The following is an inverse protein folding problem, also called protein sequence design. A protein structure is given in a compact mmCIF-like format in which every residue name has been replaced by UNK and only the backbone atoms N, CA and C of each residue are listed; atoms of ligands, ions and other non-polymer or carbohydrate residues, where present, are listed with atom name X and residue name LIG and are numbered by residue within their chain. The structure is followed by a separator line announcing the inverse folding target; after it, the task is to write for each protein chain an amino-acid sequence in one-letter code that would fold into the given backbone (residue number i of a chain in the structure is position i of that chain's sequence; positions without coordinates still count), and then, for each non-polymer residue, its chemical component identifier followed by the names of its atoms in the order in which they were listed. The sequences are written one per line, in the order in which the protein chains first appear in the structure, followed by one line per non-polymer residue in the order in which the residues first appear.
data_IF_863269963424
#
_entry.id   IF_863269963424
#
_cell.length_a   1.000
_cell.length_b   1.000
_cell.length_c   1.000
_cell.angle_alpha   90.00
_cell.angle_beta   90.00
_cell.angle_gamma   90.00
#
_symmetry.space_group_name_H-M   'P 1'
#
loop_
_entity.id
_entity.type
_entity.pdbx_description
1 polymer ?
#
# COMPACT_ATOMS: atom_id res chain seq x y z
N UNK A 1 -52.72 -50.10 20.10
CA UNK A 1 -52.85 -48.96 20.48
C UNK A 1 -51.30 -48.55 20.14
N UNK A 2 -51.73 -47.49 19.62
CA UNK A 2 -49.94 -46.87 18.87
C UNK A 2 -49.86 -45.77 18.88
N UNK A 3 -49.65 -44.76 20.05
CA UNK A 3 -49.12 -43.45 20.65
C UNK A 3 -48.20 -42.52 19.43
N UNK A 4 -48.77 -41.99 18.72
CA UNK A 4 -47.95 -40.68 18.02
C UNK A 4 -47.64 -39.94 19.09
N UNK A 5 -46.20 -39.43 19.14
CA UNK A 5 -45.36 -38.38 19.85
C UNK A 5 -45.40 -37.52 18.87
N UNK A 6 -45.89 -36.24 18.94
CA UNK A 6 -45.70 -35.15 17.96
C UNK A 6 -44.50 -34.50 18.48
N UNK A 7 -43.20 -34.20 18.28
CA UNK A 7 -42.27 -33.60 18.46
C UNK A 7 -42.29 -32.35 18.22
N UNK A 8 -42.91 -30.95 18.71
CA UNK A 8 -42.54 -29.43 18.19
C UNK A 8 -41.18 -28.84 18.32
N UNK A 9 -40.87 -28.59 17.29
CA UNK A 9 -39.62 -28.22 16.73
C UNK A 9 -39.78 -26.50 16.80
N UNK A 10 -39.37 -26.64 17.95
CA UNK A 10 -39.13 -24.87 18.24
C UNK A 10 -38.32 -24.16 16.71
N UNK A 11 -38.82 -23.08 15.87
CA UNK A 11 -37.89 -22.65 15.19
C UNK A 11 -37.81 -21.17 15.78
N UNK A 12 -36.19 -21.23 16.54
CA UNK A 12 -35.43 -20.00 16.84
C UNK A 12 -35.06 -19.35 15.50
N UNK A 13 -35.68 -18.08 14.93
CA UNK A 13 -35.31 -17.21 14.15
C UNK A 13 -34.65 -16.19 15.17
N UNK A 14 -32.96 -16.67 15.33
CA UNK A 14 -32.27 -15.45 15.92
C UNK A 14 -31.85 -14.64 14.47
N UNK A 15 -32.16 -13.48 14.01
CA UNK A 15 -31.42 -12.17 13.65
C UNK A 15 -29.99 -12.63 13.27
N UNK A 16 -29.18 -13.10 12.35
CA UNK A 16 -28.18 -13.09 11.92
C UNK A 16 -27.64 -12.17 11.26
N UNK A 17 -27.19 -10.63 12.05
CA UNK A 17 -26.96 -9.69 10.88
C UNK A 17 -25.54 -9.78 9.92
N UNK A 18 -25.98 -10.37 8.74
CA UNK A 18 -25.10 -10.49 7.94
C UNK A 18 -23.13 -10.24 7.97
N UNK A 19 -22.81 -10.35 9.08
CA UNK A 19 -21.26 -10.33 9.44
C UNK A 19 -20.79 -10.54 8.14
N UNK A 20 -19.72 -9.62 7.31
CA UNK A 20 -19.60 -10.10 5.79
C UNK A 20 -18.57 -11.35 6.13
N UNK A 21 -18.28 -12.56 5.46
CA UNK A 21 -17.25 -13.56 6.14
C UNK A 21 -16.19 -12.77 5.48
N UNK A 22 -15.10 -12.60 5.91
CA UNK A 22 -13.97 -12.43 5.15
C UNK A 22 -12.91 -13.61 4.94
N UNK A 23 -13.65 -14.30 3.44
CA UNK A 23 -12.59 -15.18 3.24
C UNK A 23 -10.96 -15.46 3.31
N UNK A 24 -10.41 -16.10 4.41
CA UNK A 24 -9.21 -16.22 4.75
C UNK A 24 -8.81 -14.97 5.43
N UNK A 25 -9.80 -13.91 6.16
CA UNK A 25 -8.85 -13.44 7.24
C UNK A 25 -8.64 -11.59 6.57
N UNK A 26 -8.37 -11.73 5.42
CA UNK A 26 -7.34 -11.16 4.50
C UNK A 26 -8.56 -9.97 4.21
N UNK A 27 -8.51 -8.09 4.45
CA UNK A 27 -9.13 -7.34 3.73
C UNK A 27 -8.62 -6.86 2.47
N UNK A 28 -9.82 -7.05 1.90
CA UNK A 28 -9.91 -6.65 0.40
C UNK A 28 -9.30 -5.07 0.05
N UNK A 29 -8.36 -4.78 0.36
CA UNK A 29 -7.81 -3.58 -0.54
C UNK A 29 -7.75 -3.29 -2.04
N UNK A 30 -8.89 -2.32 -2.56
CA UNK A 30 -8.44 -2.36 -4.18
C UNK A 30 -8.14 -0.91 -4.66
N UNK A 31 -7.08 -0.98 -5.06
CA UNK A 31 -6.54 0.51 -5.49
C UNK A 31 -7.26 0.58 -7.32
N UNK A 32 -8.09 -0.51 -7.65
CA UNK A 32 -8.26 0.32 -9.37
C UNK A 32 -7.44 0.31 -10.25
N UNK A 33 -7.91 2.27 -11.11
CA UNK A 33 -6.54 2.53 -11.29
C UNK A 33 -5.41 2.85 -10.98
N UNK A 34 -5.52 3.46 -9.93
CA UNK A 34 -4.28 3.66 -8.62
C UNK A 34 -3.00 2.57 -8.62
N UNK A 35 -3.78 1.24 -8.89
CA UNK A 35 -2.34 0.23 -8.79
C UNK A 35 -1.78 0.66 -9.74
N UNK A 36 -1.46 0.60 -11.06
CA UNK A 36 -0.65 1.67 -12.11
C UNK A 36 0.21 2.18 -11.97
N UNK A 37 -0.21 3.14 -10.69
CA UNK A 37 0.56 4.32 -10.44
C UNK A 37 1.71 4.16 -9.71
N UNK A 38 3.01 4.42 -9.69
CA UNK A 38 4.29 4.73 -8.66
C UNK A 38 4.32 5.81 -7.47
N UNK A 39 3.54 7.44 -8.20
CA UNK A 39 2.71 8.55 -7.88
C UNK A 39 1.95 8.57 -7.96
N UNK A 40 0.97 9.31 -7.50
CA UNK A 40 -0.24 9.67 -7.59
C UNK A 40 -0.66 11.04 -6.47
N UNK A 41 -0.84 12.46 -6.72
CA UNK A 41 -1.03 13.41 -6.03
C UNK A 41 -2.30 14.03 -6.33
N UNK A 42 -2.85 14.63 -5.10
CA UNK A 42 -4.58 14.98 -5.42
C UNK A 42 -3.96 16.76 -5.84
N UNK A 43 -3.04 17.05 -5.31
CA UNK A 43 -2.74 18.81 -5.79
C UNK A 43 -1.73 18.83 -6.52
N UNK A 44 -0.73 17.53 -6.51
CA UNK A 44 0.22 18.05 -7.33
C UNK A 44 0.98 16.54 -7.12
N UNK A 45 2.38 16.72 -8.15
CA UNK A 45 3.61 15.34 -8.01
C UNK A 45 4.64 16.53 -8.38
N UNK A 46 5.49 17.07 -7.24
CA UNK A 46 6.96 17.37 -7.41
C UNK A 46 8.27 16.74 -7.06
N UNK A 47 8.96 16.91 -7.83
CA UNK A 47 10.80 16.34 -7.46
C UNK A 47 11.12 17.51 -8.05
N UNK A 48 12.71 17.51 -7.27
CA UNK A 48 13.66 18.44 -7.47
C UNK A 48 15.04 18.00 -7.78
N UNK A 49 15.47 16.22 -7.60
CA UNK A 49 15.84 15.14 -7.94
C UNK A 49 16.31 15.11 -9.47
N UNK A 50 17.50 15.17 -10.14
CA UNK A 50 17.87 14.62 -11.41
C UNK A 50 17.90 13.04 -11.59
N UNK A 51 18.24 12.77 -9.65
CA UNK A 51 18.92 11.37 -9.94
C UNK A 51 17.39 10.08 -9.35
N UNK A 52 16.33 11.21 -9.57
CA UNK A 52 14.91 10.16 -8.97
C UNK A 52 14.68 9.23 -10.41
N UNK A 53 13.70 7.85 -10.11
CA UNK A 53 13.44 6.78 -10.49
C UNK A 53 12.27 6.79 -10.12
N UNK A 54 11.07 6.52 -11.29
CA UNK A 54 10.14 5.67 -10.70
C UNK A 54 9.47 4.84 -12.23
N UNK A 55 9.05 3.70 -11.38
CA UNK A 55 8.74 2.23 -12.28
C UNK A 55 7.08 2.44 -11.92
N UNK A 56 5.91 2.72 -12.60
CA UNK A 56 4.97 3.15 -12.47
C UNK A 56 4.45 4.27 -13.57
N UNK A 57 2.74 4.83 -13.55
CA UNK A 57 2.71 6.26 -13.92
C UNK A 57 2.62 7.03 -12.78
N UNK A 58 2.83 8.29 -13.54
CA UNK A 58 2.64 9.50 -12.17
C UNK A 58 1.80 10.23 -12.75
N UNK A 59 0.80 10.57 -11.95
CA UNK A 59 0.20 11.80 -12.47
C UNK A 59 -0.60 12.44 -10.78
N UNK A 60 -1.38 13.75 -11.34
CA UNK A 60 -2.45 13.87 -10.32
C UNK A 60 -3.46 14.24 -10.81
N UNK A 61 -4.70 14.88 -9.80
CA UNK A 61 -5.79 14.72 -10.21
C UNK A 61 -6.72 15.35 -8.52
N UNK A 62 -7.49 16.21 -8.45
CA UNK A 62 -7.77 17.04 -9.66
C UNK A 62 -6.88 17.55 -10.13
N UNK A 63 -6.29 18.45 -9.50
CA UNK A 63 -4.82 19.45 -10.07
C UNK A 63 -3.99 18.40 -10.68
N UNK A 64 -3.86 18.72 -11.88
CA UNK A 64 -2.86 17.80 -13.27
C UNK A 64 -1.46 18.92 -13.14
N UNK A 65 -1.46 18.90 -11.77
CA UNK A 65 -0.11 19.53 -11.50
C UNK A 65 1.46 18.29 -11.03
N UNK A 66 2.15 18.40 -12.41
CA UNK A 66 3.20 17.30 -12.50
C UNK A 66 4.58 18.00 -12.55
N UNK A 67 5.69 18.36 -11.50
CA UNK A 67 6.96 19.20 -11.73
C UNK A 67 8.24 18.87 -11.42
N UNK A 68 8.96 18.95 -12.27
CA UNK A 68 10.34 18.39 -11.62
C UNK A 68 11.31 16.97 -12.15
N UNK A 69 10.03 16.65 -12.63
CA UNK A 69 10.45 14.80 -13.11
C UNK A 69 9.97 14.88 -14.83
N UNK A 70 11.18 13.96 -15.41
CA UNK A 70 11.85 13.90 -17.38
C UNK A 70 10.99 12.65 -17.19
N UNK A 71 10.22 12.47 -18.50
CA UNK A 71 10.19 11.20 -19.15
C UNK A 71 11.31 10.05 -18.99
N UNK A 72 12.08 10.38 -18.83
CA UNK A 72 13.03 9.75 -18.65
C UNK A 72 13.51 8.97 -17.24
N UNK A 73 12.72 9.65 -16.62
CA UNK A 73 13.30 8.92 -14.57
C UNK A 73 11.72 8.80 -14.71
N UNK A 74 10.87 8.22 -15.23
CA UNK A 74 9.58 7.53 -15.17
C UNK A 74 9.47 6.41 -16.12
N UNK A 75 9.32 4.99 -15.90
CA UNK A 75 8.75 4.38 -16.59
C UNK A 75 7.86 3.35 -16.50
N UNK A 76 6.93 4.16 -17.22
CA UNK A 76 5.67 4.38 -17.17
C UNK A 76 5.11 5.47 -17.76
N UNK A 77 3.65 6.09 -17.56
CA UNK A 77 3.01 7.36 -18.26
C UNK A 77 3.14 8.26 -16.94
N UNK A 78 3.89 9.25 -17.73
CA UNK A 78 3.71 10.99 -16.99
C UNK A 78 2.55 11.55 -17.39
N UNK A 79 1.70 11.41 -16.67
CA UNK A 79 0.68 12.70 -16.63
C UNK A 79 0.67 14.10 -16.35
N UNK A 80 0.71 14.51 -17.43
CA UNK A 80 1.74 16.05 -16.97
C UNK A 80 -0.28 17.07 -17.35
N UNK A 81 -1.43 16.50 -17.87
CA UNK A 81 -2.45 17.12 -17.98
C UNK A 81 -3.70 16.66 -17.23
N UNK A 82 -4.79 16.91 -17.11
CA UNK A 82 -5.91 16.10 -16.62
C UNK A 82 -6.32 15.27 -17.53
N UNK A 83 -6.42 13.66 -16.99
CA UNK A 83 -6.94 12.81 -17.94
C UNK A 83 -8.05 12.32 -16.95
N UNK A 84 -8.90 11.35 -17.70
CA UNK A 84 -9.68 10.21 -17.32
C UNK A 84 -8.91 9.43 -16.34
N UNK A 85 -7.87 8.95 -16.80
CA UNK A 85 -6.85 7.83 -16.03
C UNK A 85 -6.62 8.30 -14.81
N UNK A 86 -6.22 9.52 -14.51
CA UNK A 86 -5.71 10.14 -13.14
C UNK A 86 -7.17 10.34 -12.35
N UNK A 87 -8.07 10.81 -13.19
CA UNK A 87 -9.08 11.20 -12.31
C UNK A 87 -9.97 9.53 -11.81
N UNK A 88 -10.03 8.46 -12.40
CA UNK A 88 -9.86 6.93 -12.24
C UNK A 88 -8.94 6.56 -10.95
N UNK A 89 -8.33 6.82 -11.14
CA UNK A 89 -7.09 6.65 -10.09
C UNK A 89 -7.45 7.33 -8.41
N UNK A 90 -7.81 8.34 -8.39
CA UNK A 90 -7.91 9.41 -7.49
C UNK A 90 -9.31 8.73 -6.69
N UNK A 91 -10.43 8.25 -7.56
CA UNK A 91 -11.22 7.43 -7.05
C UNK A 91 -10.86 6.02 -6.53
N UNK A 92 -10.04 5.47 -7.51
CA UNK A 92 -9.43 3.91 -6.92
C UNK A 92 -9.00 3.91 -5.30
N UNK A 93 -7.71 4.95 -5.10
CA UNK A 93 -7.46 5.90 -4.23
C UNK A 93 -8.44 5.84 -2.68
N UNK A 94 -9.22 6.55 -3.20
CA UNK A 94 -10.28 6.78 -2.24
C UNK A 94 -10.81 5.54 -1.73
N UNK A 95 -11.28 4.73 -2.11
CA UNK A 95 -11.79 3.71 -2.16
C UNK A 95 -11.03 2.70 -1.21
N UNK A 96 -9.52 2.41 -2.05
CA UNK A 96 -8.45 1.62 -1.07
C UNK A 96 -8.02 2.48 0.32
N UNK A 97 -8.09 4.01 0.45
CA UNK A 97 -8.06 4.38 1.60
C UNK A 97 -9.51 4.09 2.36
N UNK A 98 -10.30 3.92 2.05
CA UNK A 98 -11.47 3.87 2.86
C UNK A 98 -11.64 2.31 3.38
N UNK A 99 -10.90 1.39 2.61
CA UNK A 99 -11.30 0.16 3.14
C UNK A 99 -10.20 -0.06 4.03
N UNK A 100 -9.07 0.38 3.79
CA UNK A 100 -7.73 0.48 4.74
C UNK A 100 -8.39 0.86 5.64
N UNK A 101 -8.72 1.84 6.59
CA UNK A 101 -9.55 3.14 7.32
C UNK A 101 -10.54 2.02 7.91
N UNK A 102 -11.17 1.55 7.38
CA UNK A 102 -12.23 0.74 7.95
C UNK A 102 -12.14 -0.72 8.37
N UNK A 103 -11.01 -0.82 7.92
CA UNK A 103 -10.42 -2.80 8.03
C UNK A 103 -10.65 -3.04 9.95
N UNK A 104 -11.02 -3.83 10.69
CA UNK A 104 -10.93 -4.28 11.85
C UNK A 104 -9.46 -4.25 12.70
N UNK A 105 -9.28 -3.40 13.43
CA UNK A 105 -7.88 -2.95 14.37
C UNK A 105 -7.90 -4.74 14.93
N UNK A 106 -6.59 -5.68 14.78
CA UNK A 106 -6.15 -6.58 15.38
C UNK A 106 -5.49 -5.90 16.66
N UNK A 107 -4.54 -5.16 16.47
CA UNK A 107 -3.11 -4.87 17.67
C UNK A 107 -3.52 -3.16 17.57
N UNK A 108 -3.15 -2.61 18.66
CA UNK A 108 -3.04 -1.14 18.71
C UNK A 108 -1.56 -1.19 19.10
N UNK A 109 -0.98 -0.41 18.55
CA UNK A 109 0.56 0.12 18.62
C UNK A 109 0.64 1.98 18.92
N UNK A 110 -0.37 2.56 19.49
CA UNK A 110 -0.56 4.18 19.68
C UNK A 110 0.96 4.17 20.89
N UNK A 111 1.39 4.85 20.57
CA UNK A 111 2.63 5.73 21.05
C UNK A 111 3.88 4.04 21.06
N UNK A 112 3.79 3.53 19.97
CA UNK A 112 4.72 2.40 20.03
C UNK A 112 5.74 2.65 18.94
N UNK A 113 7.00 2.81 18.86
CA UNK A 113 8.03 2.96 18.06
C UNK A 113 8.13 1.25 17.00
N UNK A 114 7.81 1.49 16.01
CA UNK A 114 8.10 0.39 14.75
C UNK A 114 9.17 -0.16 14.95
N UNK A 115 10.05 0.19 15.19
CA UNK A 115 11.74 0.43 15.00
C UNK A 115 12.37 -0.72 15.81
N UNK A 116 12.41 -2.20 15.67
CA UNK A 116 12.84 -3.27 16.10
C UNK A 116 11.90 -4.24 16.33
N UNK A 117 11.02 -3.86 15.73
CA UNK A 117 9.66 -4.95 16.22
C UNK A 117 9.96 -5.95 14.95
N UNK A 118 9.29 -7.04 14.98
CA UNK A 118 8.66 -8.08 14.56
C UNK A 118 7.39 -8.70 14.40
N UNK A 119 6.82 -8.13 13.27
CA UNK A 119 5.07 -8.24 12.94
C UNK A 119 4.80 -9.15 12.25
N UNK A 120 3.68 -9.61 12.70
CA UNK A 120 3.03 -11.21 11.57
C UNK A 120 1.99 -10.44 10.62
N UNK A 121 1.14 -11.16 9.81
CA UNK A 121 0.12 -10.44 9.20
C UNK A 121 -0.50 -10.45 10.09
N UNK A 122 -1.56 -8.59 9.41
CA UNK A 122 -2.45 -8.38 10.83
C UNK A 122 -2.79 -6.90 10.42
N UNK A 123 -3.91 -6.29 10.76
CA UNK A 123 -4.21 -4.86 11.13
C UNK A 123 -3.73 -4.34 12.57
N UNK A 124 -2.79 -3.22 12.15
CA UNK A 124 -1.95 -2.50 13.21
C UNK A 124 -2.49 -0.84 13.51
N UNK A 125 -2.82 -0.39 14.77
CA UNK A 125 -3.41 0.58 14.25
C UNK A 125 -3.00 1.31 15.71
N UNK A 126 -2.83 2.74 14.94
CA UNK A 126 -2.53 3.80 16.32
C UNK A 126 -3.58 4.89 16.00
N UNK A 127 -4.15 5.30 17.42
CA UNK A 127 -5.30 6.43 17.55
C UNK A 127 -4.40 7.58 17.02
N UNK A 128 -2.98 7.81 17.04
CA UNK A 128 -2.33 9.32 16.65
C UNK A 128 -1.06 8.92 15.61
N UNK A 129 0.11 9.52 15.45
CA UNK A 129 1.06 9.05 14.99
C UNK A 129 1.90 7.42 14.80
N UNK A 130 2.27 7.19 13.80
CA UNK A 130 2.96 6.08 13.79
C UNK A 130 4.87 6.90 13.72
N UNK A 131 5.57 6.34 14.27
CA UNK A 131 6.76 6.30 14.22
C UNK A 131 7.77 5.09 13.65
N UNK A 132 8.57 5.46 12.75
CA UNK A 132 9.45 3.82 13.02
C UNK A 132 11.03 4.33 12.91
N UNK A 133 11.30 4.01 13.34
CA UNK A 133 13.28 4.57 13.71
C UNK A 133 14.26 3.08 13.87
N UNK A 134 14.80 3.11 12.85
CA UNK A 134 15.32 1.88 12.50
C UNK A 134 14.91 0.93 11.55
N UNK A 135 14.57 -1.07 12.17
CA UNK A 135 14.37 -1.75 11.26
C UNK A 135 13.22 -2.17 11.54
N UNK A 136 11.77 -1.98 10.91
CA UNK A 136 10.63 -2.93 11.28
C UNK A 136 10.99 -4.28 10.46
N UNK A 137 10.87 -5.64 10.59
CA UNK A 137 10.59 -6.92 10.19
C UNK A 137 9.07 -7.20 10.20
N UNK A 138 8.51 -7.67 8.55
CA UNK A 138 7.38 -8.12 8.93
C UNK A 138 7.37 -9.87 8.25
N UNK A 139 7.23 -10.74 9.18
CA UNK A 139 6.97 -12.09 9.19
C UNK A 139 6.24 -12.62 8.85
N UNK A 140 5.78 -13.10 7.52
CA UNK A 140 4.71 -13.52 6.43
C UNK A 140 4.64 -15.24 6.84
N UNK A 141 5.46 -16.04 8.17
CA UNK A 141 5.37 -16.98 8.46
C UNK A 141 4.74 -17.86 7.52
N UNK A 142 5.62 -17.62 6.53
CA UNK A 142 5.25 -18.80 4.73
C UNK A 142 4.42 -18.44 4.07
N UNK A 143 3.30 -17.68 4.47
CA UNK A 143 2.31 -17.54 3.48
C UNK A 143 2.54 -16.05 2.58
N UNK A 144 2.33 -16.49 1.04
CA UNK A 144 2.91 -15.76 0.06
C UNK A 144 1.78 -14.70 0.10
N UNK A 145 0.64 -14.85 0.58
CA UNK A 145 -0.56 -13.64 0.44
C UNK A 145 -0.76 -13.13 2.13
N UNK A 146 0.30 -13.03 2.78
CA UNK A 146 0.62 -12.58 3.86
C UNK A 146 0.20 -11.09 3.84
N UNK A 147 -1.15 -10.32 4.72
CA UNK A 147 -1.20 -8.81 4.74
C UNK A 147 -0.86 -8.13 6.19
N UNK A 148 -1.25 -7.11 5.72
CA UNK A 148 -0.07 -6.11 6.56
C UNK A 148 -1.14 -4.67 6.19
N UNK A 149 -2.09 -4.40 7.27
CA UNK A 149 -2.80 -2.82 7.36
C UNK A 149 -2.27 -2.06 8.59
N UNK A 150 -1.66 -1.01 8.37
CA UNK A 150 -0.99 -0.05 9.43
C UNK A 150 -2.30 1.13 9.42
N UNK A 151 -2.66 1.14 10.24
CA UNK A 151 -4.03 2.56 10.51
C UNK A 151 -3.83 3.37 11.10
N UNK A 152 -3.08 4.73 10.83
CA UNK A 152 -2.57 5.51 11.80
C UNK A 152 -3.87 6.82 11.71
N UNK A 153 -3.54 7.10 12.69
CA UNK A 153 -5.06 7.94 13.22
C UNK A 153 -4.60 9.68 12.47
N UNK A 154 -3.11 10.13 12.29
CA UNK A 154 -2.22 11.38 11.93
C UNK A 154 -1.42 11.50 11.18
N UNK A 155 -0.39 11.23 11.23
CA UNK A 155 0.80 11.01 10.65
C UNK A 155 2.00 9.59 10.78
N UNK A 156 2.33 9.76 9.81
CA UNK A 156 3.34 8.50 9.75
C UNK A 156 4.94 9.10 9.31
N UNK A 157 6.33 8.96 10.24
CA UNK A 157 7.21 9.29 10.02
C UNK A 157 8.08 8.03 10.43
N UNK A 158 9.09 7.67 9.30
CA UNK A 158 9.73 6.98 8.50
C UNK A 158 11.44 8.16 9.30
N UNK A 159 12.15 8.00 10.16
CA UNK A 159 13.42 8.35 10.45
C UNK A 159 14.34 8.17 9.70
N UNK A 160 15.41 9.29 9.68
CA UNK A 160 16.41 8.69 8.08
C UNK A 160 16.97 7.60 8.77
N UNK A 161 17.20 6.38 7.00
CA UNK A 161 18.01 5.20 7.27
C UNK A 161 17.08 4.12 7.80
N UNK A 162 15.72 4.71 7.75
CA UNK A 162 14.76 3.43 8.12
C UNK A 162 14.72 2.55 7.53
N UNK A 163 14.56 1.37 7.76
CA UNK A 163 13.88 0.09 7.16
C UNK A 163 12.77 -1.12 7.30
N UNK A 164 12.10 -0.81 6.40
CA UNK A 164 11.14 -2.16 6.47
C UNK A 164 11.37 -3.36 5.66
N UNK A 165 11.68 -4.32 6.51
CA UNK A 165 11.61 -5.41 5.79
C UNK A 165 10.89 -6.74 5.70
N UNK A 166 9.99 -7.17 4.83
CA UNK A 166 9.14 -8.14 4.54
C UNK A 166 9.99 -9.45 4.47
N UNK A 167 9.77 -10.82 4.66
CA UNK A 167 10.57 -12.07 5.14
C UNK A 167 9.50 -12.73 4.31
N UNK A 168 9.01 -13.21 3.22
CA UNK A 168 8.49 -14.86 3.11
C UNK A 168 9.37 -16.15 2.98
N UNK A 169 9.33 -16.68 3.87
CA UNK A 169 10.10 -17.67 4.08
C UNK A 169 11.15 -18.19 3.90
N UNK A 170 12.42 -16.88 4.21
CA UNK A 170 13.55 -16.97 3.50
C UNK A 170 14.30 -15.96 2.10
N UNK A 171 12.69 -15.81 1.49
CA UNK A 171 12.91 -15.52 0.62
C UNK A 171 12.20 -13.80 0.91
N UNK A 172 13.23 -12.76 0.40
CA UNK A 172 12.93 -11.22 0.71
C UNK A 172 11.29 -10.85 0.17
N UNK A 173 10.18 -10.57 0.16
CA UNK A 173 9.21 -10.54 0.03
C UNK A 173 8.79 -8.73 -1.00
N UNK A 174 8.28 -8.33 -1.48
CA UNK A 174 7.94 -7.37 -2.36
C UNK A 174 7.18 -5.86 -1.33
N UNK A 175 6.31 -6.97 -0.09
CA UNK A 175 5.78 -5.97 0.18
C UNK A 175 4.02 -5.81 -0.54
N UNK A 176 3.86 -6.64 -1.84
CA UNK A 176 2.98 -6.28 -2.14
C UNK A 176 1.25 -6.55 -1.49
N UNK A 177 1.28 -7.05 -0.01
CA UNK A 177 0.16 -6.44 0.59
C UNK A 177 0.26 -5.98 2.46
N UNK A 178 1.51 -4.63 2.09
CA UNK A 178 1.86 -4.34 2.99
C UNK A 178 1.08 -2.70 2.92
N UNK A 179 0.07 -2.51 3.24
CA UNK A 179 -0.50 -0.81 3.14
C UNK A 179 -0.55 0.36 4.65
N UNK A 180 -0.14 0.83 4.30
CA UNK A 180 -0.05 2.27 5.02
C UNK A 180 -0.89 3.28 4.72
N UNK A 181 -2.11 3.07 5.67
CA UNK A 181 -2.93 4.47 6.22
C UNK A 181 -2.85 5.16 6.30
N UNK A 182 -2.82 6.27 6.23
CA UNK A 182 -2.17 7.70 7.43
C UNK A 182 -3.51 8.25 7.28
N UNK A 183 -3.97 9.11 8.52
CA UNK A 183 -4.78 10.18 8.45
C UNK A 183 -4.23 11.45 8.31
N UNK A 184 -3.02 11.79 8.23
CA UNK A 184 -2.83 12.80 7.57
C UNK A 184 -2.04 12.74 6.49
N UNK A 185 -0.62 12.77 6.75
CA UNK A 185 0.92 13.19 5.94
C UNK A 185 1.56 12.43 5.92
N UNK A 186 2.60 11.43 5.46
CA UNK A 186 3.83 10.87 5.40
C UNK A 186 4.98 11.46 5.29
N UNK A 187 6.03 10.82 5.63
CA UNK A 187 7.36 11.95 5.76
C UNK A 187 8.06 10.32 5.74
N UNK A 188 8.61 9.73 4.72
CA UNK A 188 10.20 8.72 4.10
C UNK A 188 11.49 9.18 4.80
N UNK A 189 12.33 9.37 5.54
CA UNK A 189 13.44 10.33 5.83
C UNK A 189 14.38 9.71 4.87
N UNK A 190 15.66 10.14 4.59
CA UNK A 190 16.86 9.83 3.84
C UNK A 190 17.60 8.49 4.06
N UNK A 191 17.65 8.19 2.44
CA UNK A 191 18.63 6.74 2.94
C UNK A 191 17.74 5.53 3.45
N UNK A 192 15.87 5.89 3.52
CA UNK A 192 15.21 4.68 4.14
C UNK A 192 15.10 3.48 2.76
N UNK A 193 14.74 2.44 3.55
CA UNK A 193 14.19 1.42 2.42
C UNK A 193 13.12 0.77 2.79
N UNK A 194 11.97 1.69 2.29
CA UNK A 194 10.43 1.31 3.04
C UNK A 194 9.60 0.66 2.05
N UNK A 195 9.05 -0.49 2.10
CA UNK A 195 8.05 -1.15 1.96
C UNK A 195 6.64 -0.99 2.16
N UNK A 196 5.83 -1.03 1.20
CA UNK A 196 4.54 -1.19 0.71
C UNK A 196 3.88 0.02 0.27
N UNK A 197 2.43 0.08 0.43
CA UNK A 197 1.39 1.04 -0.45
C UNK A 197 1.50 2.17 0.17
N UNK A 198 1.68 3.47 1.05
CA UNK A 198 1.63 4.83 1.21
C UNK A 198 -0.08 5.45 0.80
N UNK A 199 -0.63 5.43 1.41
CA UNK A 199 -2.02 5.94 1.36
C UNK A 199 -2.71 6.77 1.98
N UNK A 200 -2.07 8.47 1.99
CA UNK A 200 -2.02 8.98 2.73
C UNK A 200 -3.42 10.19 2.79
N UNK A 201 -4.02 10.53 3.22
CA UNK A 201 -4.90 11.49 3.17
C UNK A 201 -4.79 12.69 2.61
N UNK A 202 -3.75 13.42 3.38
CA UNK A 202 -2.97 14.73 2.54
C UNK A 202 -2.03 14.25 1.81
N UNK A 203 -0.03 13.96 2.21
CA UNK A 203 0.32 14.43 1.33
C UNK A 203 1.39 13.19 1.34
N UNK A 204 2.27 13.27 1.03
CA UNK A 204 3.61 12.19 1.18
C UNK A 204 4.80 12.95 0.79
N UNK A 205 5.64 12.26 1.26
CA UNK A 205 7.58 13.65 1.75
C UNK A 205 8.33 12.18 1.75
N UNK A 206 9.12 11.92 0.22
CA UNK A 206 10.06 11.58 0.21
C UNK A 206 11.44 11.43 0.18
N UNK A 207 12.03 12.03 0.87
CA UNK A 207 13.49 12.72 1.11
C UNK A 207 14.76 12.08 0.66
N UNK A 208 14.65 10.67 -0.16
CA UNK A 208 15.55 10.36 -0.89
C UNK A 208 16.22 8.70 -0.42
N UNK A 209 15.90 8.07 -1.46
CA UNK A 209 16.17 6.23 -0.67
C UNK A 209 15.34 5.32 -1.62
N UNK A 210 14.58 4.23 -1.08
CA UNK A 210 13.82 3.61 -1.62
C UNK A 210 12.63 2.85 -1.53
N UNK A 211 11.68 3.34 -2.09
CA UNK A 211 10.01 3.27 -1.65
C UNK A 211 9.99 1.96 -2.64
N UNK A 212 9.86 0.06 -2.37
CA UNK A 212 9.19 -0.38 -3.21
C UNK A 212 7.84 -0.38 -2.62
N UNK A 213 7.22 0.33 -3.51
CA UNK A 213 5.61 0.04 -3.37
C UNK A 213 5.03 1.32 -3.81
N UNK A 214 4.17 2.44 -3.24
CA UNK A 214 3.31 3.46 -3.77
C UNK A 214 3.52 4.11 -3.01
N UNK A 215 3.50 5.93 -3.60
CA UNK A 215 3.07 6.63 -2.80
C UNK A 215 1.50 7.45 -3.55
N UNK A 216 1.24 7.76 -2.58
CA UNK A 216 -0.35 7.79 -3.56
C UNK A 216 -0.61 9.05 -1.87
N UNK A 217 -0.96 10.24 -2.41
CA UNK A 217 -1.31 11.10 -1.53
C UNK A 217 -2.89 11.55 -2.09
N UNK A 218 -4.53 11.06 -1.42
CA UNK A 218 -5.37 11.78 -1.68
C UNK A 218 -6.16 13.09 -1.90
N UNK A 219 -5.80 14.42 -0.95
CA UNK A 219 -5.93 15.14 -1.43
C UNK A 219 -4.69 16.35 -1.88
N UNK A 220 -3.55 15.95 -0.66
CA UNK A 220 -2.51 17.01 -0.86
C UNK A 220 -1.50 16.17 -1.82
N UNK A 221 -0.20 16.86 -2.15
CA UNK A 221 1.07 16.55 -2.85
C UNK A 221 1.60 14.89 -2.76
N UNK A 222 2.26 14.76 -3.44
CA UNK A 222 3.60 13.86 -3.54
C UNK A 222 4.58 14.69 -3.62
N UNK A 223 5.60 15.05 -2.75
CA UNK A 223 6.83 15.32 -2.68
C UNK A 223 8.46 14.87 -2.50
N UNK A 224 9.17 14.59 -3.64
CA UNK A 224 10.58 13.75 -3.72
C UNK A 224 11.72 14.86 -3.52
N UNK A 225 12.31 14.82 -2.33
CA UNK A 225 13.16 16.07 -2.26
C UNK A 225 14.50 15.78 -2.70
N UNK A 226 14.83 14.54 -2.56
CA UNK A 226 16.26 14.03 -2.99
C UNK A 226 16.68 12.82 -4.41
N UNK A 227 17.30 12.17 -4.13
CA UNK A 227 17.44 11.02 -5.30
C UNK A 227 16.28 10.11 -4.15
N UNK A 228 15.28 9.67 -5.13
CA UNK A 228 14.80 8.48 -4.90
C UNK A 228 14.25 7.39 -6.11
N UNK A 229 14.34 6.19 -5.75
CA UNK A 229 13.79 4.96 -6.71
C UNK A 229 12.25 4.60 -5.99
N UNK A 230 11.32 4.91 -6.94
CA UNK A 230 10.05 4.15 -6.28
C UNK A 230 9.70 2.99 -7.16
N UNK A 231 10.00 1.63 -7.08
CA UNK A 231 9.43 0.63 -7.60
C UNK A 231 8.14 0.10 -7.39
N UNK A 232 7.21 0.60 -8.42
CA UNK A 232 5.48 0.82 -8.00
C UNK A 232 5.41 -0.84 -8.32
N UNK A 233 4.97 -0.83 -9.70
CA UNK A 233 3.76 -2.36 -9.90
C UNK A 233 4.22 -3.71 -9.72
N UNK A 234 5.78 -3.78 -8.97
CA UNK A 234 6.36 -5.13 -9.46
C UNK A 234 6.11 -6.34 -8.28
N UNK A 235 4.39 -6.20 -7.75
CA UNK A 235 3.83 -7.20 -6.96
C UNK A 235 3.91 -8.18 -7.32
N UNK A 236 4.62 -9.14 -8.80
CA UNK A 236 4.51 -10.02 -9.65
C UNK A 236 5.59 -11.14 -8.74
N UNK A 237 4.98 -12.10 -8.60
CA UNK A 237 5.73 -13.19 -7.54
C UNK A 237 7.01 -13.52 -8.05
N UNK A 238 7.88 -13.87 -7.30
CA UNK A 238 9.45 -14.17 -7.98
C UNK A 238 9.73 -15.24 -9.08
N UNK A 239 8.30 -16.00 -9.44
CA UNK A 239 8.54 -17.36 -9.71
C UNK A 239 7.81 -17.05 -10.97
N UNK A 240 7.89 -15.73 -11.77
CA UNK A 240 7.25 -15.11 -13.28
C UNK A 240 8.71 -15.52 -13.58
N UNK A 241 9.57 -17.09 -14.27
CA UNK A 241 10.80 -16.92 -15.18
C UNK A 241 9.94 -16.32 -16.64
N UNK A 242 11.01 -15.52 -16.69
CA UNK A 242 10.27 -14.90 -18.28
C UNK A 242 10.71 -16.43 -19.14
N UNK A 243 9.75 -16.42 -19.96
CA UNK A 243 9.63 -17.59 -20.79
C UNK A 243 10.47 -16.96 -21.96
N UNK A 244 11.63 -17.53 -22.37
CA UNK A 244 12.33 -17.75 -23.27
C UNK A 244 11.35 -17.87 -24.77
N UNK A 245 11.32 -17.03 -25.21
CA UNK A 245 10.57 -17.10 -26.81
C UNK A 245 11.71 -17.42 -27.33
N UNK A 246 11.69 -18.43 -27.68
CA UNK A 246 12.71 -19.40 -28.64
C UNK A 246 12.22 -18.91 -30.07
N UNK A 247 13.05 -17.50 -30.43
CA UNK A 247 13.20 -17.39 -31.86
C UNK A 247 13.59 -18.73 -32.90
N UNK A 248 12.36 -19.29 -33.28
CA UNK A 248 12.92 -20.88 -34.45
C UNK A 248 13.45 -19.78 -35.49
N UNK A 249 14.71 -20.09 -35.51
CA UNK A 249 15.42 -20.05 -37.20
C UNK A 249 14.68 -20.52 -37.92
N UNK A 250 14.02 -19.91 -38.82
CA UNK A 250 13.73 -20.67 -40.28
C UNK A 250 14.93 -20.43 -40.77
N UNK A 251 15.58 -21.30 -42.11
CA UNK A 251 16.67 -21.27 -42.37
C UNK A 251 15.30 -21.05 -44.49
#
# INVERSE_FOLDING_TARGET
MKLLTISLLALWLSGIGAYAQTENGAVKINLGTADKFASLGGSGVTNVSAHTFLIGDVGSSPTPTVKGLKPAQVKGTLYLKSSPVTAAAQKGLTTAYNQAAGAHCGTTLTGVNLGGMKLIPGVYCFAAAAQLTGTLNLDAQGDSNAQWIFQMGTTLTAAPNSKVVVNLAGKGGRGCNVYWQVGSSATVGKGSIFVGKIIALTSVTLDGGTLRGKALARSGAVSISARETVDGPSCVSADATPSEDTASSEN
#
